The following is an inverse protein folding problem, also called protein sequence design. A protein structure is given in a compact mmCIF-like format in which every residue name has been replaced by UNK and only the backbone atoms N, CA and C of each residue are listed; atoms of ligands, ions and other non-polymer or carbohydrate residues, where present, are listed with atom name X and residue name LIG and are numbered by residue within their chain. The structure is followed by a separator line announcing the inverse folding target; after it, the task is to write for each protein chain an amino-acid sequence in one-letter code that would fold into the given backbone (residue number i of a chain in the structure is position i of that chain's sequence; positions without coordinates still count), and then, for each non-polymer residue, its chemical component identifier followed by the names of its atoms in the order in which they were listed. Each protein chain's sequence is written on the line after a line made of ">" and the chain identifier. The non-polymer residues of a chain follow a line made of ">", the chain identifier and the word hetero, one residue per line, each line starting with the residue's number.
data_IF_887559260313
#
_entry.id   IF_887559260313
#
_cell.length_a   1.000
_cell.length_b   1.000
_cell.length_c   1.000
_cell.angle_alpha   90.00
_cell.angle_beta   90.00
_cell.angle_gamma   90.00
#
_symmetry.space_group_name_H-M   'P 1'
#
loop_
_entity.id
_entity.type
_entity.pdbx_description
1 polymer ?
#
# COMPACT_ATOMS: atom_id res chain seq x y z
N UNK A 1 16.33 10.25 -12.83
CA UNK A 1 16.34 9.24 -12.15
C UNK A 1 14.75 9.20 -11.94
N UNK A 2 13.82 7.99 -11.95
CA UNK A 2 12.52 7.86 -12.24
C UNK A 2 12.48 7.62 -10.07
N UNK A 3 11.05 7.94 -9.85
CA UNK A 3 10.77 7.68 -8.79
C UNK A 3 9.79 7.09 -8.61
N UNK A 4 9.74 6.06 -7.45
CA UNK A 4 8.59 5.18 -7.23
C UNK A 4 8.32 5.46 -5.98
N UNK A 5 6.46 5.74 -5.60
CA UNK A 5 6.59 5.35 -4.35
C UNK A 5 5.36 4.42 -3.85
N UNK A 6 5.87 3.75 -3.03
CA UNK A 6 5.14 2.35 -2.85
C UNK A 6 4.32 2.62 -1.38
N UNK A 7 2.84 2.01 -1.17
CA UNK A 7 1.92 2.39 -0.07
C UNK A 7 2.39 1.32 1.17
N UNK A 8 2.89 1.26 2.01
CA UNK A 8 2.66 0.08 3.12
C UNK A 8 2.36 0.38 4.39
N UNK A 9 1.54 1.16 3.85
CA UNK A 9 0.53 1.51 5.43
C UNK A 9 -0.52 0.16 6.30
N UNK A 10 0.16 -0.88 5.51
CA UNK A 10 -1.02 -1.72 5.75
C UNK A 10 0.73 -2.48 6.92
N UNK A 11 1.03 -2.25 7.07
CA UNK A 11 2.55 -2.75 7.80
C UNK A 11 2.03 -2.40 9.15
N UNK A 12 1.83 -3.03 10.02
CA UNK A 12 0.75 -2.63 11.04
C UNK A 12 1.51 -3.71 12.56
N UNK A 13 1.98 -4.73 12.03
CA UNK A 13 3.25 -5.67 12.99
C UNK A 13 2.17 -6.98 12.93
N UNK A 14 0.98 -6.43 12.58
CA UNK A 14 0.11 -7.80 12.35
C UNK A 14 0.11 -8.26 11.53
N UNK A 15 0.48 -9.90 11.21
CA UNK A 15 1.09 -10.27 9.93
C UNK A 15 -0.03 -11.45 9.63
N UNK A 16 -0.74 -10.97 8.31
CA UNK A 16 -1.03 -12.31 7.59
C UNK A 16 -0.62 -12.21 6.51
N UNK A 17 -1.04 -12.89 5.48
CA UNK A 17 -0.43 -13.34 4.33
C UNK A 17 0.12 -12.36 3.43
N UNK A 18 -1.16 -11.19 3.37
CA UNK A 18 -0.80 -10.16 2.76
C UNK A 18 0.38 -9.05 2.90
N UNK A 19 0.45 -9.06 4.36
CA UNK A 19 1.19 -8.14 5.33
C UNK A 19 2.52 -8.50 4.54
N UNK A 20 2.76 -10.25 5.08
CA UNK A 20 4.18 -10.78 4.54
C UNK A 20 4.25 -10.88 3.39
N UNK A 21 3.11 -10.39 2.31
CA UNK A 21 4.08 -10.55 0.70
C UNK A 21 4.59 -9.38 0.23
N UNK A 22 4.17 -8.25 1.15
CA UNK A 22 4.19 -6.72 0.77
C UNK A 22 5.92 -6.15 1.65
N UNK A 23 6.08 -7.12 2.68
CA UNK A 23 7.15 -6.81 3.53
C UNK A 23 8.27 -7.22 2.72
N UNK A 24 8.40 -9.07 2.38
CA UNK A 24 9.18 -9.88 1.93
C UNK A 24 9.26 -9.12 0.21
N UNK A 25 8.35 -8.80 -0.54
CA UNK A 25 8.31 -8.22 -1.49
C UNK A 25 9.63 -6.88 -1.55
N UNK A 26 9.03 -6.15 -0.63
CA UNK A 26 10.04 -5.06 -0.31
C UNK A 26 11.22 -4.93 -0.35
N UNK A 27 11.66 -6.05 0.70
CA UNK A 27 12.56 -6.12 1.28
C UNK A 27 13.65 -6.91 0.12
N UNK A 28 12.74 -7.92 -0.78
CA UNK A 28 13.64 -8.65 -1.76
C UNK A 28 14.27 -7.17 -2.46
N UNK A 29 13.43 -6.54 -2.74
CA UNK A 29 13.63 -5.56 -3.95
C UNK A 29 14.43 -4.46 -3.28
N UNK A 30 14.74 -4.10 -2.38
CA UNK A 30 15.86 -3.21 -1.34
C UNK A 30 17.29 -3.82 -1.57
N UNK A 31 17.60 -4.91 -1.61
CA UNK A 31 18.22 -5.94 -1.82
C UNK A 31 18.54 -6.37 -3.15
N UNK A 32 17.87 -5.78 -4.13
CA UNK A 32 18.28 -6.04 -5.54
C UNK A 32 19.01 -4.49 -6.47
N UNK A 33 20.05 -4.19 -6.70
CA UNK A 33 20.39 -3.14 -7.74
C UNK A 33 19.97 -2.62 -8.53
N UNK A 34 19.43 -1.47 -8.69
CA UNK A 34 18.18 -0.83 -9.23
C UNK A 34 19.04 0.40 -9.67
N UNK A 35 19.96 0.66 -11.14
CA UNK A 35 20.06 2.25 -11.52
C UNK A 35 18.97 2.59 -12.16
N UNK A 36 19.09 4.18 -11.47
CA UNK A 36 17.82 4.88 -12.27
C UNK A 36 16.80 5.05 -11.34
N UNK A 37 16.55 4.09 -10.12
CA UNK A 37 15.19 4.14 -9.47
C UNK A 37 15.45 4.93 -8.02
N UNK A 38 14.57 5.79 -7.64
CA UNK A 38 14.85 6.14 -6.23
C UNK A 38 13.07 5.81 -5.78
N UNK A 39 13.11 4.69 -4.72
CA UNK A 39 12.07 4.44 -4.43
C UNK A 39 11.84 5.00 -3.18
N UNK A 40 10.44 4.97 -2.44
CA UNK A 40 10.27 5.76 -1.50
C UNK A 40 8.53 4.95 -0.78
N UNK A 41 8.97 4.62 0.30
CA UNK A 41 7.93 4.00 1.28
C UNK A 41 7.07 4.15 1.93
N UNK A 42 6.11 4.16 2.17
CA UNK A 42 4.97 5.04 2.71
C UNK A 42 4.81 4.03 3.96
N UNK A 43 4.92 4.36 5.36
CA UNK A 43 4.82 3.35 6.27
C UNK A 43 4.81 4.29 7.54
N UNK A 44 3.43 3.39 8.33
CA UNK A 44 2.88 4.04 10.01
C UNK A 44 3.98 4.57 10.59
N UNK A 45 3.60 5.34 11.61
CA UNK A 45 4.48 5.95 12.49
C UNK A 45 5.20 5.03 13.66
N UNK A 46 4.31 4.05 13.43
CA UNK A 46 4.46 2.80 14.72
C UNK A 46 5.15 1.67 13.99
N UNK A 47 5.43 1.60 12.45
CA UNK A 47 6.56 0.89 12.00
C UNK A 47 7.98 0.15 12.29
N UNK A 48 7.34 -1.34 12.84
CA UNK A 48 8.85 -1.46 13.18
C UNK A 48 9.13 -2.76 12.66
N UNK A 49 8.68 -3.19 11.35
CA UNK A 49 9.08 -4.39 10.56
C UNK A 49 10.62 -4.23 10.17
N UNK A 50 10.70 -5.52 9.03
CA UNK A 50 11.92 -5.66 8.35
C UNK A 50 12.73 -4.79 7.80
N UNK A 51 11.72 -3.53 6.93
CA UNK A 51 12.17 -2.55 5.94
C UNK A 51 12.83 -1.58 6.91
N UNK A 52 13.14 -1.61 8.09
CA UNK A 52 14.19 -0.69 8.87
C UNK A 52 15.35 -0.61 8.65
N UNK A 53 16.02 -1.38 8.17
CA UNK A 53 17.05 -1.77 7.56
C UNK A 53 17.42 -1.42 5.86
N UNK A 54 16.39 -1.40 5.68
CA UNK A 54 16.89 -0.94 3.35
C UNK A 54 17.47 0.14 3.77
N UNK A 55 18.87 0.09 3.04
CA UNK A 55 19.69 0.71 2.90
C UNK A 55 19.57 1.52 1.69
N UNK A 56 18.82 1.29 0.57
CA UNK A 56 18.34 1.53 -1.01
C UNK A 56 17.14 2.61 -1.25
N UNK A 57 16.31 2.25 0.18
CA UNK A 57 14.66 2.64 0.12
C UNK A 57 14.98 3.99 0.80
N UNK A 58 14.06 4.86 0.61
CA UNK A 58 13.92 6.20 1.68
C UNK A 58 12.50 5.51 2.86
N UNK A 59 12.14 4.97 3.21
CA UNK A 59 11.45 4.85 4.37
C UNK A 59 10.50 6.35 4.82
N UNK A 60 9.35 6.71 4.14
CA UNK A 60 9.06 7.50 4.84
C UNK A 60 7.60 7.42 5.10
N UNK A 61 7.56 7.97 6.92
CA UNK A 61 6.82 7.75 8.21
C UNK A 61 5.78 8.78 8.11
N UNK A 62 4.32 8.00 8.01
CA UNK A 62 3.28 9.26 7.82
C UNK A 62 2.67 9.07 9.93
N UNK A 63 2.69 10.91 9.94
CA UNK A 63 2.41 11.08 11.23
C UNK A 63 1.01 10.62 11.82
N UNK A 64 0.57 9.18 11.46
CA UNK A 64 -0.19 8.30 11.99
C UNK A 64 -0.58 6.57 12.12
N UNK A 65 -1.42 6.70 13.23
CA UNK A 65 -1.17 5.08 13.86
C UNK A 65 -2.17 4.30 12.94
N UNK A 66 -1.36 3.51 12.03
CA UNK A 66 -2.61 2.32 10.89
C UNK A 66 -3.00 0.94 11.49
N UNK A 67 -2.85 1.18 12.98
CA UNK A 67 -2.91 0.08 13.20
C UNK A 67 -5.00 -0.11 13.22
N UNK A 68 -5.51 0.84 13.26
CA UNK A 68 -6.63 1.12 13.71
C UNK A 68 -7.30 0.96 11.98
N UNK A 69 -8.11 0.10 11.55
CA UNK A 69 -8.88 -0.46 10.00
C UNK A 69 -9.20 0.91 9.53
N UNK A 70 -10.32 1.09 10.64
CA UNK A 70 -10.78 2.63 9.65
C UNK A 70 -10.25 3.58 9.63
N UNK A 71 -9.40 3.86 10.63
CA UNK A 71 -8.79 4.79 10.59
C UNK A 71 -7.35 5.18 9.15
N UNK A 72 -7.09 3.56 9.13
CA UNK A 72 -6.18 3.58 7.59
C UNK A 72 -7.27 3.90 6.50
N UNK A 73 -8.07 3.39 6.33
CA UNK A 73 -8.95 3.08 5.33
C UNK A 73 -9.36 4.94 4.98
N UNK A 74 -10.05 6.08 5.87
CA UNK A 74 -9.89 6.79 5.82
C UNK A 74 -8.85 8.07 5.60
N UNK A 75 -7.62 7.17 6.04
CA UNK A 75 -6.07 7.84 5.58
C UNK A 75 -5.98 7.95 3.90
N UNK A 76 -5.97 6.68 4.18
CA UNK A 76 -5.88 5.87 2.57
C UNK A 76 -6.94 6.17 0.95
N UNK A 77 -8.07 6.93 1.88
CA UNK A 77 -8.61 7.20 0.91
C UNK A 77 -9.17 8.88 0.28
N UNK A 78 -8.73 9.50 1.58
CA UNK A 78 -9.25 11.26 1.61
C UNK A 78 -7.45 11.74 1.81
N UNK A 79 -6.49 11.61 2.64
CA UNK A 79 -5.60 12.02 2.95
C UNK A 79 -4.53 11.35 1.96
N UNK A 80 -4.16 10.21 1.64
CA UNK A 80 -3.25 10.06 0.67
C UNK A 80 -3.33 10.28 -0.51
N UNK A 81 -4.58 10.26 -0.95
CA UNK A 81 -4.48 11.16 -2.72
C UNK A 81 -4.50 12.24 -2.45
N UNK A 82 -4.51 12.84 -1.70
CA UNK A 82 -3.73 14.68 -1.18
C UNK A 82 -2.21 14.76 -0.93
N UNK A 83 -1.87 13.83 -0.87
CA UNK A 83 -0.06 13.32 -0.26
C UNK A 83 0.32 12.85 -2.02
N UNK A 84 -0.40 12.28 -2.49
CA UNK A 84 -0.18 11.40 -4.03
C UNK A 84 -0.13 13.02 -4.63
N UNK A 85 -1.22 13.61 -4.61
CA UNK A 85 -1.09 15.19 -6.05
C UNK A 85 -0.35 15.79 -5.47
N UNK A 86 0.30 15.84 -4.55
CA UNK A 86 1.03 16.62 -4.17
C UNK A 86 2.77 16.35 -3.81
N UNK A 87 3.13 15.19 -4.12
CA UNK A 87 4.10 14.41 -4.26
C UNK A 87 4.40 14.56 -5.37
N UNK A 88 5.93 14.44 -6.12
CA UNK A 88 6.70 14.54 -7.13
C UNK A 88 7.19 12.99 -7.19
N UNK A 89 6.15 12.03 -8.09
CA UNK A 89 7.12 10.71 -8.25
C UNK A 89 6.14 10.33 -9.46
N UNK A 90 7.01 9.38 -10.28
CA UNK A 90 6.53 8.70 -11.49
C UNK A 90 5.54 7.60 -11.70
N UNK A 91 5.02 6.91 -10.73
CA UNK A 91 4.75 5.47 -10.40
C UNK A 91 4.08 5.25 -8.98
N UNK A 92 3.34 5.11 -8.47
CA UNK A 92 2.31 4.44 -7.83
C UNK A 92 2.17 3.22 -7.73
N UNK A 93 2.49 1.93 -6.34
CA UNK A 93 2.56 1.18 -6.25
C UNK A 93 1.84 0.56 -4.81
N UNK A 94 0.54 0.14 -4.93
CA UNK A 94 -0.54 0.15 -4.00
C UNK A 94 -0.69 -1.72 -3.61
N UNK A 95 -0.08 -2.07 -2.99
CA UNK A 95 0.30 -3.79 -2.85
C UNK A 95 -0.91 -4.67 -2.21
N UNK A 96 -1.67 -3.96 -1.85
CA UNK A 96 -2.71 -4.17 -0.92
C UNK A 96 -4.53 -3.80 -1.42
N UNK A 97 -4.61 -4.77 -2.01
CA UNK A 97 -5.61 -4.77 -3.09
C UNK A 97 -6.76 -3.30 -3.83
N UNK A 98 -6.36 -2.19 -3.20
CA UNK A 98 -6.94 -1.08 -3.07
C UNK A 98 -5.84 0.40 -3.78
N UNK A 99 -6.34 0.79 -5.09
CA UNK A 99 -5.76 2.27 -5.79
C UNK A 99 -6.38 2.98 -4.67
N UNK A 100 -5.93 4.52 -4.20
CA UNK A 100 -6.96 5.75 -3.61
C UNK A 100 -7.73 6.44 -4.19
N UNK A 101 -8.95 6.41 -3.97
CA UNK A 101 -10.17 6.92 -5.37
C UNK A 101 -9.79 8.33 -6.02
N UNK A 102 -8.55 8.69 -6.23
CA UNK A 102 -8.14 9.92 -7.04
C UNK A 102 -6.55 9.85 -7.58
N UNK A 103 -6.11 8.66 -7.41
CA UNK A 103 -4.96 8.66 -7.81
C UNK A 103 -5.15 8.85 -9.68
N UNK A 104 -5.16 10.30 -9.99
CA UNK A 104 -4.62 9.57 -11.64
C UNK A 104 -2.87 9.97 -11.70
N UNK A 105 -1.83 9.44 -11.10
CA UNK A 105 -1.05 8.97 -11.61
C UNK A 105 -0.53 7.89 -12.61
N UNK A 106 0.40 7.28 -13.09
CA UNK A 106 0.91 6.03 -12.83
C UNK A 106 1.00 5.13 -11.97
N UNK A 107 -0.40 4.00 -11.96
CA UNK A 107 -0.10 3.41 -11.14
C UNK A 107 -0.08 1.66 -10.91
N UNK A 108 0.06 0.96 -9.92
CA UNK A 108 0.29 -0.23 -10.03
C UNK A 108 -0.60 -0.69 -8.59
N UNK A 109 -1.30 -1.57 -8.89
CA UNK A 109 -2.06 -2.43 -7.83
C UNK A 109 -1.81 -3.99 -7.61
N UNK A 110 -1.59 -4.70 -6.43
CA UNK A 110 -1.44 -5.84 -6.17
C UNK A 110 -2.51 -6.63 -5.83
N UNK A 111 -3.01 -7.23 -6.50
CA UNK A 111 -4.21 -8.16 -6.16
C UNK A 111 -3.89 -9.39 -5.69
N UNK A 112 -3.92 -10.62 -4.48
CA UNK A 112 -3.65 -11.37 -4.41
C UNK A 112 -4.84 -12.37 -4.61
N UNK A 113 -6.06 -12.28 -4.25
CA UNK A 113 -7.23 -12.43 -4.80
C UNK A 113 -8.50 -12.07 -5.04
N UNK A 114 -9.56 -12.26 -5.18
CA UNK A 114 -10.72 -11.93 -6.02
C UNK A 114 -11.88 -12.33 -5.18
N UNK A 115 -11.66 -13.00 -3.40
CA UNK A 115 -12.90 -13.80 -2.70
C UNK A 115 -13.66 -12.76 -2.45
N UNK A 116 -13.00 -11.81 -2.07
CA UNK A 116 -14.60 -10.56 -1.58
C UNK A 116 -15.33 -10.04 -2.67
N UNK A 117 -15.00 -10.31 -4.22
CA UNK A 117 -16.14 -10.08 -5.34
C UNK A 117 -16.70 -11.07 -5.36
N UNK A 118 -15.88 -11.84 -5.54
CA UNK A 118 -17.13 -13.79 -6.15
C UNK A 118 -17.43 -14.80 -4.94
N UNK A 119 -16.77 -14.69 -3.93
CA UNK A 119 -17.37 -15.28 -2.95
C UNK A 119 -17.92 -14.18 -1.28
N UNK A 120 -18.64 -13.25 -1.20
CA UNK A 120 -18.56 -12.56 -0.26
C UNK A 120 -18.97 -12.91 0.95
N UNK A 121 -19.93 -13.73 0.88
CA UNK A 121 -20.60 -14.88 1.85
C UNK A 121 -19.26 -15.69 3.13
N UNK A 122 -18.32 -15.99 2.22
CA UNK A 122 -16.62 -16.29 2.81
C UNK A 122 -15.92 -15.25 3.51
N UNK A 123 -16.31 -13.89 3.45
CA UNK A 123 -16.01 -12.98 3.98
C UNK A 123 -16.72 -12.17 5.08
N UNK A 124 -15.98 -11.50 5.72
CA UNK A 124 -16.48 -10.58 6.71
C UNK A 124 -17.78 -9.69 6.43
N UNK A 125 -18.74 -9.10 6.34
CA UNK A 125 -19.62 -8.09 5.75
C UNK A 125 -18.79 -7.35 5.58
N UNK A 126 -18.13 -6.60 6.59
CA UNK A 126 -17.73 -5.10 6.72
C UNK A 126 -16.24 -5.41 5.28
N UNK A 127 -15.66 -6.47 5.19
CA UNK A 127 -14.49 -6.10 4.50
C UNK A 127 -15.30 -6.76 3.20
N UNK A 128 -16.39 -7.79 2.74
CA UNK A 128 -17.49 -7.72 1.75
C UNK A 128 -17.10 -6.17 0.88
N UNK A 129 -18.13 -5.59 1.61
CA UNK A 129 -18.45 -4.42 1.37
C UNK A 129 -17.62 -3.21 0.91
N UNK A 130 -16.59 -3.29 1.90
CA UNK A 130 -15.62 -2.47 1.49
C UNK A 130 -14.62 -2.77 0.19
N UNK A 131 -14.43 -3.78 -0.13
CA UNK A 131 -13.70 -4.42 -1.07
C UNK A 131 -14.47 -4.11 -2.44
N UNK A 132 -15.84 -4.64 -2.21
CA UNK A 132 -17.14 -4.49 -3.35
C UNK A 132 -16.85 -3.54 -4.05
N UNK A 133 -16.68 -2.45 -3.44
CA UNK A 133 -16.69 -0.58 -3.72
C UNK A 133 -15.24 -0.02 -4.15
N UNK A 134 -14.05 -0.81 -3.59
CA UNK A 134 -12.72 -0.53 -3.58
C UNK A 134 -11.99 -1.07 -4.51
N UNK A 135 -11.87 -2.48 -4.15
CA UNK A 135 -10.86 -3.30 -5.31
C UNK A 135 -11.97 -3.41 -6.89
N UNK A 136 -13.37 -3.47 -6.81
CA UNK A 136 -13.98 -3.39 -8.33
C UNK A 136 -13.30 -1.87 -8.89
N UNK A 137 -13.11 -0.94 -8.28
CA UNK A 137 -13.11 0.67 -8.81
C UNK A 137 -11.19 -0.04 -8.91
N UNK A 138 -10.50 -0.39 -8.39
CA UNK A 138 -9.07 -0.52 -8.90
C UNK A 138 -8.93 -1.57 -10.16
N UNK A 139 -9.97 -2.01 -10.59
CA UNK A 139 -9.70 -3.36 -11.63
C UNK A 139 -10.21 -2.05 -13.04
N UNK A 140 -10.23 -1.20 -13.09
CA UNK A 140 -10.95 -0.26 -14.11
C UNK A 140 -9.60 1.18 -14.21
#
# INVERSE_FOLDING_TARGET
>A
MKSILINGLLLTGRYGGVQYSIEYLINALSKTEFEGFKVTILVSKNYDGLLKGCANFEIRRVPFDSKNRMIRVLYEHFILPVYILRSRFDLFHSPAYTLPFFSRKPSIVTIHDLIALQFPELCQNETSIYFSTTLARSLK
#
